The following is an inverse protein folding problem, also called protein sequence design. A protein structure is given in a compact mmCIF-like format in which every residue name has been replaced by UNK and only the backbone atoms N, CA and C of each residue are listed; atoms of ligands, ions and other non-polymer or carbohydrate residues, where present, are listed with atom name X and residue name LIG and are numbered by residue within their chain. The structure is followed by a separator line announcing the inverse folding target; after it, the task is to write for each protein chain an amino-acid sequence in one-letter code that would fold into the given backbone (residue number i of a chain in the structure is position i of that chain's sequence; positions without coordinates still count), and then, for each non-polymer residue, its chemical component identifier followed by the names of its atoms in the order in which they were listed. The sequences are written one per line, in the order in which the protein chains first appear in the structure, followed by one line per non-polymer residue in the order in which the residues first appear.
data_IF_290260921335
#
_entry.id   IF_290260921335
#
_cell.length_a   1.000
_cell.length_b   1.000
_cell.length_c   1.000
_cell.angle_alpha   90.00
_cell.angle_beta   90.00
_cell.angle_gamma   90.00
#
_symmetry.space_group_name_H-M   'P 1'
#
loop_
_entity.id
_entity.type
_entity.pdbx_description
1 polymer ?
#
# COMPACT_ATOMS: atom_id res chain seq x y z
N UNK A 1 35.34 -11.38 33.54
CA UNK A 1 35.70 -11.60 32.39
C UNK A 1 36.92 -12.05 31.51
N UNK A 2 37.61 -12.08 32.37
CA UNK A 2 38.77 -13.32 31.79
C UNK A 2 38.68 -14.41 31.85
N UNK A 3 37.89 -15.16 32.90
CA UNK A 3 37.76 -16.76 32.53
C UNK A 3 36.87 -17.34 31.22
N UNK A 4 36.15 -16.02 30.85
CA UNK A 4 35.78 -16.85 29.76
C UNK A 4 35.93 -16.56 28.07
N UNK A 5 37.50 -15.70 28.51
CA UNK A 5 37.92 -15.28 27.24
C UNK A 5 39.02 -16.93 27.12
N UNK A 6 39.48 -17.27 28.30
CA UNK A 6 40.59 -18.59 28.43
C UNK A 6 39.49 -19.86 28.04
N UNK A 7 38.30 -19.76 28.16
CA UNK A 7 37.60 -21.12 27.72
C UNK A 7 37.14 -20.90 26.11
N UNK A 8 37.70 -19.63 25.22
CA UNK A 8 37.43 -19.14 23.83
C UNK A 8 38.67 -19.90 23.17
N UNK A 9 39.80 -19.35 24.14
CA UNK A 9 41.14 -20.16 23.33
C UNK A 9 41.02 -21.47 23.77
N UNK A 10 40.75 -21.74 24.64
CA UNK A 10 40.79 -23.75 24.64
C UNK A 10 39.72 -24.39 23.31
N UNK A 11 38.40 -24.27 22.58
CA UNK A 11 37.85 -24.24 22.37
C UNK A 11 38.48 -24.24 20.76
N UNK A 12 39.35 -23.02 20.52
CA UNK A 12 39.99 -23.49 19.07
C UNK A 12 41.01 -24.10 18.94
N UNK A 13 41.74 -24.89 19.95
CA UNK A 13 42.71 -25.81 19.77
C UNK A 13 42.35 -27.20 19.37
N UNK A 14 41.27 -27.18 19.20
CA UNK A 14 40.20 -28.59 19.48
C UNK A 14 39.82 -29.02 17.59
N UNK A 15 39.64 -28.20 17.23
CA UNK A 15 39.51 -28.56 15.78
C UNK A 15 40.66 -29.08 14.90
N UNK A 16 40.43 -30.54 14.44
CA UNK A 16 41.24 -31.13 13.32
C UNK A 16 41.68 -30.23 12.16
N UNK A 17 42.79 -29.23 12.14
CA UNK A 17 43.08 -28.99 11.22
C UNK A 17 43.88 -29.53 9.94
N UNK A 18 43.03 -30.13 8.99
CA UNK A 18 43.87 -31.18 8.25
C UNK A 18 44.18 -30.54 7.33
N UNK A 19 45.07 -29.31 7.54
CA UNK A 19 46.33 -28.74 6.29
C UNK A 19 47.61 -28.78 6.75
N UNK A 20 47.94 -29.90 7.57
CA UNK A 20 49.15 -30.44 7.31
C UNK A 20 49.53 -31.94 6.54
N UNK A 21 48.26 -31.84 5.54
CA UNK A 21 48.59 -32.76 4.26
C UNK A 21 49.03 -32.66 2.92
N UNK A 22 49.76 -31.35 3.14
CA UNK A 22 50.06 -31.11 1.76
C UNK A 22 51.21 -30.55 1.64
N UNK A 23 52.23 -30.88 2.42
CA UNK A 23 53.34 -30.67 2.34
C UNK A 23 54.64 -32.04 2.55
N UNK A 24 54.28 -32.96 2.12
CA UNK A 24 55.55 -34.38 1.23
C UNK A 24 55.14 -33.68 0.31
N UNK A 25 56.56 -33.52 -0.51
CA UNK A 25 57.14 -33.67 -1.68
C UNK A 25 56.71 -34.99 -2.01
N UNK A 26 55.85 -36.22 -2.43
CA UNK A 26 55.89 -37.39 -3.20
C UNK A 26 57.37 -37.52 -3.89
N UNK A 27 58.19 -37.90 -3.80
CA UNK A 27 59.41 -38.54 -4.99
C UNK A 27 58.67 -39.61 -5.23
N UNK A 28 57.50 -40.15 -5.35
CA UNK A 28 56.76 -41.09 -6.29
C UNK A 28 55.99 -40.39 -7.34
N UNK A 29 54.98 -39.37 -7.32
CA UNK A 29 54.73 -38.42 -7.96
C UNK A 29 56.12 -37.76 -9.16
N UNK A 30 56.86 -37.56 -8.38
CA UNK A 30 57.81 -36.87 -9.14
C UNK A 30 58.70 -38.16 -10.60
N UNK A 31 58.63 -38.99 -9.73
CA UNK A 31 58.85 -40.25 -10.54
C UNK A 31 58.39 -40.40 -11.57
N UNK A 32 56.83 -40.55 -11.66
CA UNK A 32 55.98 -41.04 -12.78
C UNK A 32 55.88 -39.83 -13.57
N UNK A 33 56.40 -38.47 -13.18
CA UNK A 33 56.71 -37.08 -14.07
C UNK A 33 57.45 -36.66 -15.23
N UNK A 34 58.72 -38.36 -14.56
CA UNK A 34 60.02 -37.52 -15.40
C UNK A 34 59.51 -38.65 -16.78
N UNK A 35 59.75 -38.02 -17.96
CA UNK A 35 59.10 -38.39 -19.26
C UNK A 35 58.02 -37.73 -19.75
N UNK A 36 57.05 -37.18 -18.84
CA UNK A 36 55.86 -36.77 -19.47
C UNK A 36 55.81 -34.92 -19.24
N UNK A 37 56.29 -34.34 -19.91
CA UNK A 37 56.09 -33.10 -19.53
C UNK A 37 57.17 -31.89 -18.85
N UNK A 38 57.20 -30.82 -18.89
CA UNK A 38 58.41 -30.05 -18.55
C UNK A 38 58.41 -29.91 -16.71
N UNK A 39 59.43 -30.61 -16.44
CA UNK A 39 58.96 -30.52 -14.67
C UNK A 39 60.41 -29.35 -14.43
N UNK A 40 60.12 -28.35 -14.26
CA UNK A 40 60.83 -27.29 -14.09
C UNK A 40 60.24 -25.85 -13.72
N UNK A 41 60.72 -25.30 -12.70
CA UNK A 41 60.42 -23.53 -12.55
C UNK A 41 60.35 -23.04 -13.99
N UNK A 42 59.07 -22.24 -14.20
CA UNK A 42 58.71 -21.40 -15.65
C UNK A 42 60.03 -20.01 -15.58
N UNK A 43 60.64 -19.84 -16.74
CA UNK A 43 61.29 -18.96 -16.75
C UNK A 43 60.79 -17.74 -17.03
N UNK A 44 61.51 -16.97 -15.78
CA UNK A 44 61.23 -15.43 -15.70
C UNK A 44 61.26 -14.34 -16.41
N UNK A 45 59.94 -14.11 -17.22
CA UNK A 45 59.70 -13.55 -18.31
C UNK A 45 59.92 -11.80 -18.06
N UNK A 46 60.22 -11.40 -16.70
CA UNK A 46 60.12 -9.93 -16.64
C UNK A 46 61.58 -9.50 -16.51
N UNK A 47 62.48 -9.91 -17.34
CA UNK A 47 64.05 -9.38 -17.82
C UNK A 47 63.95 -9.24 -19.40
N UNK A 48 62.98 -9.66 -19.79
CA UNK A 48 63.04 -9.63 -21.28
C UNK A 48 62.28 -8.88 -21.83
N UNK A 49 61.26 -8.77 -21.16
CA UNK A 49 60.26 -7.55 -22.28
C UNK A 49 60.32 -5.87 -22.01
N UNK A 50 61.44 -5.63 -22.80
CA UNK A 50 61.22 -4.21 -23.18
C UNK A 50 60.22 -2.95 -22.98
N UNK A 51 60.20 -2.72 -22.00
CA UNK A 51 58.75 -1.59 -21.78
C UNK A 51 58.82 -0.85 -22.30
N UNK A 52 58.09 -0.85 -24.29
CA UNK A 52 58.08 0.23 -24.81
C UNK A 52 57.69 1.57 -23.74
N UNK A 53 58.56 2.90 -24.11
CA UNK A 53 57.91 4.06 -23.75
C UNK A 53 57.08 4.61 -24.57
N UNK A 54 56.06 5.02 -23.43
CA UNK A 54 55.14 5.71 -23.93
C UNK A 54 55.20 7.27 -24.30
N UNK A 55 54.86 7.19 -25.63
CA UNK A 55 54.38 8.45 -26.01
C UNK A 55 53.32 9.12 -25.89
N UNK A 56 53.82 10.13 -24.57
CA UNK A 56 52.55 11.07 -24.17
C UNK A 56 52.12 12.06 -25.02
N UNK A 57 51.21 11.96 -25.81
CA UNK A 57 50.38 12.99 -26.63
C UNK A 57 49.60 14.35 -25.59
N UNK A 58 49.95 15.44 -26.21
CA UNK A 58 49.31 16.27 -25.40
C UNK A 58 47.71 16.55 -26.00
N UNK A 59 46.95 16.78 -25.55
CA UNK A 59 45.12 16.87 -25.93
C UNK A 59 45.46 18.20 -26.87
N UNK A 60 44.46 18.13 -28.30
CA UNK A 60 44.91 19.44 -28.91
C UNK A 60 43.55 20.01 -28.81
N UNK A 61 43.20 19.92 -27.51
CA UNK A 61 41.90 20.86 -27.61
C UNK A 61 42.67 21.83 -26.30
N UNK A 62 42.32 23.25 -26.47
CA UNK A 62 42.36 24.47 -25.57
C UNK A 62 40.86 23.89 -24.22
N UNK A 63 41.10 24.43 -23.46
CA UNK A 63 39.83 24.19 -21.95
C UNK A 63 39.16 25.51 -22.38
N UNK A 64 37.85 25.43 -22.68
CA UNK A 64 36.93 26.83 -22.95
C UNK A 64 36.88 26.84 -21.52
N UNK A 65 37.20 28.27 -21.38
CA UNK A 65 36.92 28.41 -19.74
C UNK A 65 34.92 28.81 -19.88
N UNK A 66 34.72 28.07 -19.04
CA UNK A 66 33.15 28.26 -18.74
C UNK A 66 32.12 26.78 -19.09
N UNK A 67 33.27 25.76 -19.53
CA UNK A 67 31.80 24.83 -20.18
C UNK A 67 31.32 24.21 -18.89
N UNK A 68 31.52 24.49 -17.36
CA UNK A 68 31.15 23.39 -16.49
C UNK A 68 30.38 25.03 -15.89
N UNK A 69 30.48 26.15 -16.58
CA UNK A 69 29.40 27.11 -15.49
C UNK A 69 27.97 26.95 -14.91
N UNK A 70 27.55 26.76 -13.29
CA UNK A 70 26.10 26.19 -13.27
C UNK A 70 25.22 26.65 -13.78
N UNK A 71 25.60 28.33 -13.87
CA UNK A 71 24.34 29.52 -14.31
C UNK A 71 24.14 29.37 -15.34
N UNK A 72 24.93 28.56 -16.01
CA UNK A 72 24.25 28.32 -17.92
C UNK A 72 23.50 26.71 -18.23
N UNK A 73 23.39 26.43 -16.78
CA UNK A 73 22.19 25.29 -16.94
C UNK A 73 21.53 25.74 -16.93
N UNK A 74 20.23 25.43 -17.97
CA UNK A 74 19.01 25.20 -17.98
C UNK A 74 18.48 24.74 -16.91
N UNK A 75 17.38 25.47 -16.03
CA UNK A 75 16.91 24.79 -15.16
C UNK A 75 16.39 23.62 -15.37
N UNK A 76 16.24 22.58 -14.78
CA UNK A 76 16.02 21.00 -14.94
C UNK A 76 14.38 21.17 -14.93
N UNK A 77 13.56 20.58 -15.83
CA UNK A 77 12.52 20.74 -16.44
C UNK A 77 11.19 20.64 -15.21
N UNK A 78 11.86 19.76 -14.05
CA UNK A 78 10.78 20.19 -12.84
C UNK A 78 11.01 20.97 -11.76
N UNK A 79 11.91 22.27 -12.49
CA UNK A 79 11.40 23.49 -11.57
C UNK A 79 10.62 24.46 -12.38
N UNK A 80 10.36 23.89 -13.69
CA UNK A 80 9.22 25.47 -14.62
C UNK A 80 7.67 24.84 -14.17
N UNK A 81 7.26 25.65 -12.88
CA UNK A 81 5.70 25.96 -12.84
C UNK A 81 4.69 25.63 -14.48
N UNK A 82 5.31 25.79 -15.63
CA UNK A 82 4.47 25.38 -16.56
C UNK A 82 5.01 23.77 -17.72
N UNK A 83 5.76 23.46 -16.81
CA UNK A 83 5.70 22.02 -17.04
C UNK A 83 4.48 21.21 -16.03
N UNK A 84 3.32 21.27 -16.89
CA UNK A 84 2.50 20.76 -16.30
C UNK A 84 2.71 19.19 -16.42
N UNK A 85 1.92 18.28 -14.90
CA UNK A 85 2.62 16.83 -14.62
C UNK A 85 1.83 15.78 -15.58
N UNK A 86 1.90 16.39 -17.18
CA UNK A 86 1.25 15.08 -18.33
C UNK A 86 1.50 13.75 -18.19
N UNK A 87 2.35 13.80 -17.46
CA UNK A 87 3.25 11.91 -17.22
C UNK A 87 2.44 11.24 -15.94
N UNK A 88 1.84 12.10 -14.86
CA UNK A 88 1.25 11.16 -14.25
C UNK A 88 0.25 10.77 -14.77
N UNK A 89 -0.47 9.88 -15.40
CA UNK A 89 -1.51 9.44 -15.39
C UNK A 89 -2.33 9.19 -14.14
N UNK A 90 -3.29 9.83 -13.41
CA UNK A 90 -3.78 9.49 -12.19
C UNK A 90 -3.88 7.52 -12.03
N UNK A 91 -3.97 7.14 -10.88
CA UNK A 91 -3.86 5.67 -11.23
C UNK A 91 -5.28 5.94 -11.49
N UNK A 92 -5.61 4.41 -12.42
CA UNK A 92 -6.99 4.37 -12.62
C UNK A 92 -7.73 3.81 -11.41
N UNK A 93 -8.55 4.53 -10.98
CA UNK A 93 -9.23 4.20 -10.20
C UNK A 93 -10.28 3.24 -10.43
N UNK A 94 -10.36 2.33 -9.04
CA UNK A 94 -11.75 0.98 -9.67
C UNK A 94 -13.12 1.87 -10.23
N UNK A 95 -13.46 1.12 -11.37
CA UNK A 95 -15.02 1.48 -11.39
C UNK A 95 -15.90 1.40 -10.08
N UNK A 96 -15.82 0.72 -9.32
CA UNK A 96 -16.04 0.55 -8.07
C UNK A 96 -16.28 1.91 -7.41
N UNK A 97 -14.63 2.85 -7.09
CA UNK A 97 -14.83 3.78 -6.55
C UNK A 97 -15.41 4.95 -7.02
N UNK A 98 -15.65 5.02 -8.52
CA UNK A 98 -16.36 6.01 -8.99
C UNK A 98 -17.67 5.58 -8.34
N UNK A 99 -18.40 4.46 -8.60
CA UNK A 99 -19.36 4.52 -8.47
C UNK A 99 -20.21 5.08 -7.49
N UNK A 100 -19.06 4.38 -5.94
CA UNK A 100 -19.31 4.62 -4.72
C UNK A 100 -19.25 5.73 -4.26
N UNK A 101 -18.53 6.74 -5.21
CA UNK A 101 -18.52 8.18 -4.86
C UNK A 101 -19.47 8.84 -5.55
N UNK A 102 -20.27 8.27 -6.14
CA UNK A 102 -22.09 8.71 -6.65
C UNK A 102 -22.82 8.93 -5.45
N UNK A 103 -22.46 7.63 -4.65
CA UNK A 103 -23.87 7.66 -3.29
C UNK A 103 -23.27 8.85 -2.28
N UNK A 104 -21.88 8.94 -1.70
CA UNK A 104 -21.79 10.28 -0.89
C UNK A 104 -22.42 11.60 -0.82
N UNK A 105 -23.08 12.07 -1.78
CA UNK A 105 -24.40 13.64 -1.79
C UNK A 105 -25.11 12.74 -1.84
N UNK A 106 -25.91 11.38 -1.88
CA UNK A 106 -27.49 10.62 -0.95
C UNK A 106 -27.18 10.58 0.38
N UNK A 107 -25.77 9.98 0.95
CA UNK A 107 -25.36 9.74 2.32
C UNK A 107 -25.31 11.17 3.09
N UNK A 108 -25.31 12.46 2.45
CA UNK A 108 -24.99 13.53 2.84
C UNK A 108 -26.28 14.24 3.19
N UNK A 109 -27.19 13.90 1.93
CA UNK A 109 -28.76 14.74 2.01
C UNK A 109 -29.50 13.77 3.23
N UNK A 110 -29.30 12.53 3.61
CA UNK A 110 -29.77 11.89 4.40
C UNK A 110 -29.34 12.06 5.73
N UNK A 111 -27.73 12.35 6.27
CA UNK A 111 -27.38 13.01 7.40
C UNK A 111 -28.29 14.63 7.71
N UNK A 112 -27.94 15.59 6.41
CA UNK A 112 -28.45 16.44 6.79
C UNK A 112 -30.40 16.48 7.14
N UNK A 113 -30.92 15.75 6.56
CA UNK A 113 -32.22 15.44 6.89
C UNK A 113 -32.48 15.09 7.93
N UNK A 114 -31.69 14.23 8.94
CA UNK A 114 -31.48 14.36 10.05
C UNK A 114 -31.11 15.09 11.09
N UNK A 115 -30.56 15.93 10.77
CA UNK A 115 -29.65 16.75 11.92
C UNK A 115 -30.92 18.19 11.64
N UNK A 116 -31.38 18.55 10.40
CA UNK A 116 -32.57 19.49 10.19
C UNK A 116 -33.67 18.87 10.82
N UNK A 117 -34.42 17.63 11.57
CA UNK A 117 -35.14 16.95 11.87
C UNK A 117 -36.62 17.30 10.85
N UNK A 118 -36.25 16.98 9.68
CA UNK A 118 -37.27 17.33 8.37
C UNK A 118 -38.39 16.56 8.59
N UNK A 119 -38.99 16.57 7.53
CA UNK A 119 -40.75 16.13 7.13
C UNK A 119 -40.33 13.72 7.21
N UNK A 120 -41.39 13.73 8.06
CA UNK A 120 -41.14 11.98 7.57
C UNK A 120 -40.98 11.40 6.58
N UNK A 121 -41.86 11.95 5.45
CA UNK A 121 -41.71 11.58 4.48
C UNK A 121 -40.72 12.06 3.24
N UNK A 122 -39.74 13.20 3.61
CA UNK A 122 -38.54 13.29 3.23
C UNK A 122 -37.72 12.48 3.55
N UNK A 123 -37.44 12.14 4.28
CA UNK A 123 -37.14 11.32 4.82
C UNK A 123 -36.99 9.91 4.72
N UNK A 124 -38.01 9.26 4.07
CA UNK A 124 -38.29 8.15 3.44
C UNK A 124 -38.10 8.18 2.42
N UNK A 125 -38.36 9.53 1.76
CA UNK A 125 -38.03 9.61 -0.38
C UNK A 125 -36.44 9.33 -0.17
N UNK A 126 -35.78 10.13 0.55
CA UNK A 126 -34.25 10.37 0.65
C UNK A 126 -33.53 9.14 0.98
N UNK A 127 -34.39 7.70 1.97
CA UNK A 127 -33.25 6.85 2.07
C UNK A 127 -33.96 5.85 0.69
N UNK A 128 -35.44 5.87 0.73
CA UNK A 128 -34.97 4.85 -0.39
C UNK A 128 -34.93 5.13 -1.41
N UNK A 129 -33.94 6.08 -1.90
CA UNK A 129 -33.30 7.04 -2.95
C UNK A 129 -32.38 5.75 -3.05
N UNK A 130 -31.51 6.10 -1.29
CA UNK A 130 -29.96 5.81 -0.96
C UNK A 130 -30.00 4.35 -1.21
N UNK A 131 -31.41 3.78 -0.77
CA UNK A 131 -30.84 2.00 -0.71
C UNK A 131 -31.19 1.74 -2.05
N UNK A 132 -31.86 1.80 -2.82
CA UNK A 132 -31.70 1.69 -4.24
C UNK A 132 -30.46 1.71 -4.94
N UNK A 133 -30.00 2.64 -4.72
CA UNK A 133 -28.80 2.79 -5.86
C UNK A 133 -27.40 2.15 -4.93
N UNK A 134 -27.66 1.84 -3.60
CA UNK A 134 -26.41 0.74 -2.70
C UNK A 134 -27.33 -0.81 -3.11
N UNK A 135 -28.51 -0.88 -3.01
CA UNK A 135 -28.80 -1.94 -3.97
C UNK A 135 -28.56 -2.28 -5.30
N UNK A 136 -28.61 -1.70 -6.41
CA UNK A 136 -28.21 -1.71 -7.75
C UNK A 136 -26.72 -1.95 -7.75
N UNK A 137 -25.96 -1.10 -6.86
CA UNK A 137 -24.33 -1.24 -6.96
C UNK A 137 -24.06 -2.61 -6.28
N UNK A 138 -25.00 -3.29 -5.61
CA UNK A 138 -24.57 -4.43 -4.49
C UNK A 138 -24.67 -5.46 -5.80
N UNK A 139 -25.84 -5.42 -6.33
CA UNK A 139 -26.13 -5.92 -7.59
C UNK A 139 -25.30 -5.97 -8.94
N UNK A 140 -24.40 -5.08 -8.95
CA UNK A 140 -23.60 -4.85 -10.19
C UNK A 140 -22.17 -5.37 -9.55
N UNK A 141 -21.97 -5.24 -8.25
CA UNK A 141 -20.54 -6.16 -8.13
C UNK A 141 -20.45 -7.51 -7.18
N UNK A 142 -21.73 -7.81 -7.25
CA UNK A 142 -21.55 -8.99 -6.57
C UNK A 142 -20.85 -10.13 -7.10
N UNK A 143 -20.12 -11.07 -6.36
CA UNK A 143 -19.22 -12.01 -6.72
C UNK A 143 -18.06 -11.44 -7.54
N UNK A 144 -18.11 -10.31 -7.49
CA UNK A 144 -16.75 -9.55 -7.65
C UNK A 144 -15.49 -9.15 -6.47
N UNK A 145 -14.53 -9.82 -7.15
CA UNK A 145 -13.12 -9.17 -6.43
C UNK A 145 -13.35 -7.44 -5.45
N UNK A 146 -14.30 -6.39 -5.95
CA UNK A 146 -14.27 -5.47 -5.12
C UNK A 146 -15.67 -5.78 -4.30
N UNK A 147 -16.47 -6.93 -4.03
CA UNK A 147 -17.39 -7.34 -2.76
C UNK A 147 -16.26 -7.44 -1.32
N UNK A 148 -15.35 -7.54 -1.76
CA UNK A 148 -14.36 -8.04 -0.51
C UNK A 148 -13.97 -6.44 -0.02
N UNK A 149 -14.18 -4.93 -0.52
CA UNK A 149 -13.62 -4.16 0.29
C UNK A 149 -14.01 -3.91 1.30
N UNK A 150 -13.39 -3.01 2.36
CA UNK A 150 -14.59 -2.62 3.58
C UNK A 150 -15.69 -1.76 3.29
N UNK A 151 -15.23 -0.57 2.13
CA UNK A 151 -16.48 0.43 1.94
C UNK A 151 -17.72 -0.36 1.56
N UNK A 152 -17.69 -1.65 0.36
CA UNK A 152 -18.80 -2.33 0.15
C UNK A 152 -19.55 -2.92 1.20
N UNK A 153 -18.65 -3.05 2.08
CA UNK A 153 -19.37 -4.39 3.21
C UNK A 153 -20.30 -2.94 4.16
N UNK A 154 -18.89 -1.40 4.38
CA UNK A 154 -19.70 -0.55 5.08
C UNK A 154 -21.20 -0.08 4.56
N UNK A 155 -21.13 -0.05 3.56
CA UNK A 155 -22.33 0.34 2.28
C UNK A 155 -23.52 -0.18 2.77
N UNK A 156 -23.22 -1.92 2.57
CA UNK A 156 -24.28 -2.43 2.72
C UNK A 156 -24.78 -2.63 4.45
N UNK A 157 -24.19 -2.49 5.33
CA UNK A 157 -24.45 -2.30 6.72
C UNK A 157 -25.37 -1.12 6.85
N UNK A 158 -25.08 -0.09 6.44
CA UNK A 158 -25.69 1.24 6.41
C UNK A 158 -27.11 1.44 5.63
N UNK A 159 -27.22 1.16 4.43
CA UNK A 159 -28.39 0.15 3.69
C UNK A 159 -29.53 -0.62 4.46
N UNK A 160 -28.58 -1.58 5.14
CA UNK A 160 -29.62 -2.49 5.77
C UNK A 160 -30.10 -1.71 7.13
N UNK A 161 -29.72 -0.73 8.17
CA UNK A 161 -29.89 0.00 8.96
C UNK A 161 -30.92 1.14 8.51
N UNK A 162 -31.15 2.06 7.29
CA UNK A 162 -31.64 2.91 6.75
C UNK A 162 -33.04 1.90 6.45
N UNK A 163 -32.77 0.86 5.73
CA UNK A 163 -34.03 0.05 5.46
C UNK A 163 -34.84 -0.22 6.74
N UNK A 164 -33.98 -0.17 8.04
CA UNK A 164 -35.09 -0.80 9.23
C UNK A 164 -35.58 0.33 9.88
N UNK A 165 -34.69 1.47 10.15
CA UNK A 165 -35.54 3.03 10.19
C UNK A 165 -36.32 3.34 9.34
N UNK A 166 -36.50 3.63 8.34
CA UNK A 166 -36.59 4.20 7.35
C UNK A 166 -38.52 3.07 7.95
N UNK A 167 -38.42 1.92 8.07
CA UNK A 167 -39.79 0.67 8.44
C UNK A 167 -39.49 1.17 9.51
N UNK A 168 -39.19 1.08 10.70
CA UNK A 168 -39.41 1.23 12.34
C UNK A 168 -40.34 3.14 12.24
N UNK A 169 -39.49 4.04 11.60
CA UNK A 169 -40.72 5.46 11.34
C UNK A 169 -42.04 5.29 10.77
N UNK A 170 -41.88 4.39 9.79
CA UNK A 170 -43.22 4.50 9.07
C UNK A 170 -44.47 3.98 9.93
N UNK A 171 -43.81 2.88 10.95
CA UNK A 171 -44.92 1.88 11.49
C UNK A 171 -45.32 2.91 12.81
N UNK A 172 -43.98 3.23 13.45
CA UNK A 172 -44.55 4.16 14.29
C UNK A 172 -45.88 5.42 14.49
N UNK A 173 -45.90 5.90 13.14
CA UNK A 173 -46.88 6.56 12.79
C UNK A 173 -48.08 6.03 12.98
N UNK A 174 -48.31 5.09 12.64
CA UNK A 174 -49.45 3.66 12.64
C UNK A 174 -49.44 3.35 14.01
N UNK A 175 -48.57 2.87 14.62
CA UNK A 175 -48.94 1.86 16.05
C UNK A 175 -48.87 2.50 17.01
N UNK A 176 -47.87 4.11 17.16
CA UNK A 176 -47.76 4.35 18.48
C UNK A 176 -48.83 4.51 19.43
N UNK A 177 -50.14 5.30 18.66
CA UNK A 177 -50.92 5.45 19.07
C UNK A 177 -51.65 4.28 20.00
N UNK A 178 -51.64 3.41 19.60
CA UNK A 178 -52.11 2.20 20.21
C UNK A 178 -51.45 1.02 20.74
N UNK A 179 -49.92 1.22 20.99
CA UNK A 179 -48.51 0.30 21.20
C UNK A 179 -48.12 0.98 22.59
N UNK A 180 -48.25 2.51 22.48
CA UNK A 180 -47.31 3.03 23.93
C UNK A 180 -47.58 2.91 24.88
N UNK A 181 -48.21 1.56 25.82
CA UNK A 181 -48.61 1.75 26.81
C UNK A 181 -47.98 -0.03 26.87
N UNK A 182 -47.84 -0.79 25.98
CA UNK A 182 -47.37 -2.14 26.18
C UNK A 182 -46.34 -2.39 25.62
N UNK A 183 -45.78 -3.57 26.20
CA UNK A 183 -43.81 -3.95 26.41
C UNK A 183 -43.74 -3.74 25.14
N UNK A 184 -43.86 -4.29 23.98
CA UNK A 184 -43.58 -4.44 22.56
C UNK A 184 -44.05 -3.25 21.80
N UNK A 185 -44.38 -2.38 22.34
CA UNK A 185 -44.62 -0.61 22.06
C UNK A 185 -43.38 -0.15 22.43
N UNK A 186 -42.53 -0.56 23.20
CA UNK A 186 -41.36 0.12 23.39
C UNK A 186 -40.23 0.43 22.76
N UNK A 187 -40.46 -0.27 21.12
CA UNK A 187 -39.58 0.34 20.16
C UNK A 187 -40.11 1.26 19.20
N UNK A 188 -41.67 1.69 19.60
CA UNK A 188 -42.18 2.51 18.92
C UNK A 188 -42.36 4.05 19.82
N UNK A 189 -41.30 4.10 20.74
CA UNK A 189 -41.17 5.47 21.67
C UNK A 189 -40.59 6.22 21.00
N UNK A 190 -40.80 7.62 20.82
CA UNK A 190 -39.57 8.89 20.42
C UNK A 190 -38.64 8.58 20.93
N UNK A 191 -38.30 8.26 22.08
CA UNK A 191 -37.16 8.00 22.72
C UNK A 191 -35.88 7.38 22.30
N UNK A 192 -36.51 6.05 21.74
CA UNK A 192 -35.47 4.80 20.91
C UNK A 192 -35.73 5.01 20.11
N UNK A 193 -36.54 5.51 19.11
CA UNK A 193 -36.39 5.80 17.52
C UNK A 193 -35.16 7.13 17.21
N UNK A 194 -35.13 7.90 18.54
CA UNK A 194 -34.05 8.96 18.02
C UNK A 194 -32.34 8.23 18.03
N UNK A 195 -32.97 7.48 19.94
CA UNK A 195 -31.59 7.02 19.62
C UNK A 195 -31.05 5.90 18.66
N UNK A 196 -31.89 5.18 17.32
CA UNK A 196 -31.82 4.74 16.37
C UNK A 196 -31.07 5.32 15.11
N UNK A 197 -31.89 6.67 15.72
CA UNK A 197 -31.50 7.77 14.24
C UNK A 197 -29.96 8.55 14.68
N UNK A 198 -29.71 8.79 16.02
CA UNK A 198 -28.45 9.27 16.24
C UNK A 198 -27.30 8.14 16.03
N UNK A 199 -27.57 6.77 15.96
CA UNK A 199 -27.14 5.47 15.66
C UNK A 199 -26.69 5.85 14.60
N UNK A 200 -27.34 5.31 13.63
CA UNK A 200 -27.88 5.83 12.19
C UNK A 200 -27.05 7.07 11.51
N UNK A 201 -27.00 8.17 12.28
CA UNK A 201 -26.19 9.35 11.98
C UNK A 201 -24.70 9.16 12.18
N UNK A 202 -24.38 8.20 13.39
CA UNK A 202 -23.04 8.27 13.52
C UNK A 202 -22.62 7.16 12.00
N UNK A 203 -23.32 6.29 11.96
CA UNK A 203 -23.09 5.10 10.63
C UNK A 203 -22.94 5.49 9.48
N UNK A 204 -23.82 6.46 9.26
CA UNK A 204 -23.66 7.29 7.98
C UNK A 204 -22.28 8.10 7.76
N UNK A 205 -21.82 8.90 9.08
CA UNK A 205 -20.63 9.82 8.92
C UNK A 205 -18.95 8.49 8.57
N UNK A 206 -19.59 7.82 9.43
CA UNK A 206 -18.58 6.87 9.50
C UNK A 206 -18.29 6.14 7.65
N UNK A 207 -19.21 6.10 7.24
CA UNK A 207 -19.86 5.43 5.95
C UNK A 207 -18.95 6.67 4.48
N UNK A 208 -19.42 7.91 5.16
CA UNK A 208 -18.61 9.13 3.89
C UNK A 208 -17.57 9.14 4.64
N UNK A 209 -16.54 9.24 5.81
CA UNK A 209 -15.35 9.25 5.90
C UNK A 209 -14.56 7.97 4.99
N UNK A 210 -15.31 6.84 5.54
CA UNK A 210 -14.33 6.07 4.51
C UNK A 210 -14.43 5.71 2.87
N UNK A 211 -16.04 6.20 2.30
CA UNK A 211 -15.50 6.25 1.08
C UNK A 211 -14.84 7.49 0.76
N UNK A 212 -14.52 8.63 1.51
CA UNK A 212 -13.81 9.63 0.95
C UNK A 212 -12.24 9.86 0.85
N UNK A 213 -12.09 7.87 1.91
CA UNK A 213 -10.38 8.05 2.35
C UNK A 213 -10.05 6.90 1.03
N UNK A 214 -11.34 6.46 0.32
CA UNK A 214 -11.18 5.23 -0.45
C UNK A 214 -11.04 6.02 -2.11
N UNK A 215 -11.21 7.46 -1.98
CA UNK A 215 -11.22 7.81 -3.60
C UNK A 215 -9.99 9.06 -3.76
#
# INVERSE_FOLDING_TARGET
MKKFFICLIIMSFALPSHAFFWNKKDKALEKELQGKGYAGTLPNLGDKIEKTKTKVTTPIFESQDGFNNPSDLKPVPKDNPAFINIIQKKDKTSEFTNDAAEIIPMLEKLVDCIDDNENLQLFITKANLLTLNIDNLTEKYNGKPESYYESFRKLQEVNRYVKSIAALRREAVTYQRYLAYSSSGSIYNPDNINQQLQYLLEELNSAILLLRSDG
#
